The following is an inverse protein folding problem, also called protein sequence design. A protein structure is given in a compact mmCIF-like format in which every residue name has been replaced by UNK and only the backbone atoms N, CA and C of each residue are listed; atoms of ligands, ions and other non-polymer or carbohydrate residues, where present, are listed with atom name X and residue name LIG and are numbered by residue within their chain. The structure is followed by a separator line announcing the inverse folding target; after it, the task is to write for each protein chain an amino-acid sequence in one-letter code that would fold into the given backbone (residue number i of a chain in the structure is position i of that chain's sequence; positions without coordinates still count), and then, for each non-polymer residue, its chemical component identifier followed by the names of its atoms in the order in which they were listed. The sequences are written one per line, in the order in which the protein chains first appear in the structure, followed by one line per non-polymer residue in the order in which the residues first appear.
data_IF_464094533898
#
_entry.id   IF_464094533898
#
_cell.length_a   1.000
_cell.length_b   1.000
_cell.length_c   1.000
_cell.angle_alpha   90.00
_cell.angle_beta   90.00
_cell.angle_gamma   90.00
#
_symmetry.space_group_name_H-M   'P 1'
#
loop_
_entity.id
_entity.type
_entity.pdbx_description
1 polymer ?
#
# COMPACT_ATOMS: atom_id res chain seq x y z
N UNK A 1 26.57 -14.85 -33.25
CA UNK A 1 25.77 -14.96 -31.72
C UNK A 1 24.21 -14.97 -32.84
N UNK A 2 23.15 -16.21 -32.93
CA UNK A 2 22.43 -16.49 -33.59
C UNK A 2 20.87 -15.50 -33.15
N UNK A 3 21.17 -14.66 -34.25
CA UNK A 3 19.85 -13.43 -33.88
C UNK A 3 18.53 -14.07 -33.38
N UNK A 4 18.37 -15.62 -32.93
CA UNK A 4 17.19 -16.58 -32.07
C UNK A 4 17.36 -15.86 -30.95
N UNK A 5 18.87 -16.63 -30.64
CA UNK A 5 19.06 -16.29 -29.47
C UNK A 5 19.13 -15.27 -28.52
N UNK A 6 19.33 -13.85 -29.34
CA UNK A 6 19.11 -12.39 -29.42
C UNK A 6 17.74 -12.14 -28.79
N UNK A 7 16.48 -13.05 -29.23
CA UNK A 7 15.30 -12.77 -29.83
C UNK A 7 14.91 -13.11 -28.38
N UNK A 8 14.60 -14.18 -28.05
CA UNK A 8 14.71 -15.12 -26.87
C UNK A 8 15.04 -14.44 -25.64
N UNK A 9 16.17 -14.14 -25.26
CA UNK A 9 17.11 -13.27 -24.51
C UNK A 9 16.18 -12.02 -24.18
N UNK A 10 15.94 -11.26 -25.05
CA UNK A 10 15.39 -9.98 -25.00
C UNK A 10 14.01 -10.54 -24.55
N UNK A 11 12.80 -11.65 -24.64
CA UNK A 11 11.79 -12.01 -24.16
C UNK A 11 11.76 -11.96 -22.94
N UNK A 12 12.68 -13.00 -22.40
CA UNK A 12 13.03 -13.35 -21.02
C UNK A 12 13.40 -11.73 -20.49
N UNK A 13 14.12 -10.99 -20.92
CA UNK A 13 14.32 -9.88 -19.59
C UNK A 13 13.14 -8.97 -19.44
N UNK A 14 12.11 -8.51 -20.99
CA UNK A 14 11.03 -8.20 -20.47
C UNK A 14 10.37 -9.28 -19.74
N UNK A 15 9.84 -10.40 -19.87
CA UNK A 15 9.17 -10.90 -18.40
C UNK A 15 9.21 -10.80 -17.00
N UNK A 16 10.90 -10.74 -17.00
CA UNK A 16 11.38 -10.12 -15.91
C UNK A 16 11.47 -8.91 -14.95
N UNK A 17 10.90 -8.19 -15.91
CA UNK A 17 10.57 -6.58 -15.30
C UNK A 17 8.94 -6.40 -15.06
N UNK A 18 8.04 -7.55 -15.90
CA UNK A 18 7.01 -7.59 -15.37
C UNK A 18 6.19 -8.14 -13.73
N UNK A 19 7.40 -8.57 -13.33
CA UNK A 19 7.37 -9.00 -11.83
C UNK A 19 7.44 -8.46 -10.59
N UNK A 20 7.78 -7.18 -10.79
CA UNK A 20 7.87 -6.12 -9.32
C UNK A 20 6.09 -6.21 -8.77
N UNK A 21 6.08 -7.16 -7.62
CA UNK A 21 4.68 -7.02 -7.50
C UNK A 21 4.18 -5.61 -7.24
N UNK A 22 2.77 -5.79 -7.51
CA UNK A 22 2.18 -4.29 -7.25
C UNK A 22 1.87 -4.39 -5.20
N UNK A 23 2.17 -5.05 -5.03
CA UNK A 23 1.50 -5.39 -3.51
C UNK A 23 3.03 -5.65 -2.80
N UNK A 24 3.06 -5.77 -1.50
CA UNK A 24 4.07 -5.98 -0.38
C UNK A 24 4.05 -5.78 1.11
N UNK A 25 4.60 -6.57 2.13
CA UNK A 25 5.04 -6.39 3.27
C UNK A 25 5.63 -7.18 3.77
N UNK A 26 6.13 -6.61 5.34
CA UNK A 26 6.43 -7.55 6.38
C UNK A 26 5.60 -7.90 7.66
N UNK A 27 4.83 -8.75 7.73
CA UNK A 27 3.99 -8.94 9.07
C UNK A 27 3.30 -10.17 9.34
N UNK A 28 2.94 -10.00 10.38
CA UNK A 28 2.78 -10.98 10.95
C UNK A 28 0.72 -10.74 11.78
N UNK A 29 0.29 -11.50 11.11
CA UNK A 29 -0.88 -12.08 11.47
C UNK A 29 -1.47 -13.25 12.24
N UNK A 30 -2.28 -13.34 13.33
CA UNK A 30 -2.25 -14.49 14.47
C UNK A 30 -3.67 -15.09 13.86
N UNK A 31 -5.03 -14.18 13.98
CA UNK A 31 -6.02 -14.84 13.33
C UNK A 31 -7.06 -13.75 12.47
N UNK A 32 -7.56 -13.75 11.39
CA UNK A 32 -8.10 -13.11 10.60
C UNK A 32 -6.91 -13.18 9.60
N UNK A 33 -7.53 -11.54 8.51
CA UNK A 33 -6.68 -11.50 7.35
C UNK A 33 -6.87 -10.21 6.91
N UNK A 34 -5.99 -9.23 6.06
CA UNK A 34 -6.48 -8.09 5.75
C UNK A 34 -6.40 -8.67 4.26
N UNK A 35 -7.10 -7.92 3.48
CA UNK A 35 -7.98 -7.88 2.22
C UNK A 35 -7.86 -6.51 1.33
N UNK A 36 -6.83 -6.81 0.65
CA UNK A 36 -6.37 -5.56 -0.53
C UNK A 36 -7.54 -5.49 -1.90
N UNK A 37 -8.17 -4.41 -2.26
CA UNK A 37 -8.84 -4.33 -3.09
C UNK A 37 -8.50 -3.37 -3.96
N UNK A 38 -9.39 -2.68 -5.06
CA UNK A 38 -8.29 -1.79 -6.21
C UNK A 38 -7.87 -0.52 -5.34
N UNK A 39 -9.53 -0.38 -4.71
CA UNK A 39 -9.17 1.14 -4.11
C UNK A 39 -9.43 1.48 -3.00
N UNK A 40 -9.59 0.48 -2.05
CA UNK A 40 -9.25 -0.08 -0.46
C UNK A 40 -8.50 -1.64 -0.10
N UNK A 41 -8.32 -1.43 1.36
CA UNK A 41 -8.26 -2.53 2.17
C UNK A 41 -8.72 -2.44 3.21
N UNK A 42 -8.90 -3.76 3.88
CA UNK A 42 -9.31 -3.57 5.12
C UNK A 42 -9.28 -5.26 5.75
N UNK A 43 -9.13 -4.95 7.11
CA UNK A 43 -8.69 -6.10 8.10
C UNK A 43 -9.87 -6.58 9.57
N UNK A 44 -9.57 -7.26 9.92
CA UNK A 44 -10.52 -7.92 10.91
C UNK A 44 -9.37 -9.10 12.07
N UNK A 45 -9.07 -8.52 12.92
CA UNK A 45 -7.92 -9.63 13.21
C UNK A 45 -7.80 -9.93 15.01
N UNK A 46 -7.11 -10.93 15.12
CA UNK A 46 -6.76 -10.57 16.78
C UNK A 46 -5.30 -9.94 17.61
N UNK A 47 -4.19 -10.28 15.87
CA UNK A 47 -3.35 -9.63 16.27
C UNK A 47 -2.40 -8.89 14.91
N UNK A 48 -2.49 -7.64 14.15
CA UNK A 48 -1.29 -7.55 13.35
C UNK A 48 -0.23 -6.88 13.35
N UNK A 49 1.15 -7.36 13.37
CA UNK A 49 2.47 -6.98 13.82
C UNK A 49 3.23 -6.49 12.45
N UNK A 50 3.58 -5.06 12.01
CA UNK A 50 4.27 -5.31 10.86
C UNK A 50 3.39 -4.16 9.92
N UNK A 51 4.22 -4.47 8.33
CA UNK A 51 2.80 -3.75 7.48
C UNK A 51 2.73 -4.53 6.16
N UNK A 52 2.04 -4.35 5.53
CA UNK A 52 1.26 -4.67 4.15
C UNK A 52 1.41 -2.88 3.40
N UNK A 53 1.74 -3.14 2.40
CA UNK A 53 1.29 -1.89 1.36
C UNK A 53 0.60 -2.65 -0.38
N UNK A 54 0.37 -1.50 -0.59
CA UNK A 54 0.44 -1.72 -1.90
C UNK A 54 0.76 -0.40 -2.54
N UNK A 55 0.57 -0.45 -4.34
CA UNK A 55 1.34 0.41 -4.82
C UNK A 55 0.24 1.15 -5.93
N UNK A 56 0.30 2.42 -5.95
CA UNK A 56 -0.22 2.82 -6.82
C UNK A 56 0.49 4.08 -7.61
N UNK A 57 -0.08 4.41 -9.03
CA UNK A 57 0.33 5.46 -9.82
C UNK A 57 -0.07 6.60 -9.47
N UNK A 58 0.42 8.08 -9.23
CA UNK A 58 -0.32 8.84 -9.55
C UNK A 58 0.27 9.91 -10.02
N UNK A 59 -0.48 11.21 -10.67
CA UNK A 59 0.06 12.52 -11.73
C UNK A 59 0.06 13.34 -10.88
N UNK A 60 1.27 14.23 -10.93
CA UNK A 60 1.29 15.51 -10.31
C UNK A 60 0.36 16.61 -10.75
N UNK A 61 -0.45 17.20 -9.48
CA UNK A 61 -2.02 17.18 -9.16
C UNK A 61 -2.55 17.06 -9.18
N UNK A 62 -2.81 15.50 -8.96
CA UNK A 62 -4.16 14.31 -8.54
C UNK A 62 -3.84 14.63 -7.17
N UNK A 63 -5.75 14.80 -6.78
CA UNK A 63 -5.94 14.69 -5.15
C UNK A 63 -6.17 13.48 -4.67
N UNK A 64 -5.14 12.91 -4.16
CA UNK A 64 -5.79 11.46 -3.07
C UNK A 64 -6.93 11.68 -2.16
N UNK A 65 -7.64 11.52 -2.16
CA UNK A 65 -8.90 10.99 -0.89
C UNK A 65 -8.75 10.05 -0.03
N UNK A 66 -8.17 9.95 1.06
CA UNK A 66 -8.78 8.97 1.98
C UNK A 66 -9.72 8.82 3.04
N UNK A 67 -10.23 7.75 3.33
CA UNK A 67 -11.43 7.46 4.36
C UNK A 67 -11.05 6.49 5.48
N UNK A 68 -10.81 6.57 6.61
CA UNK A 68 -10.17 5.36 7.37
C UNK A 68 -11.23 5.33 9.01
N UNK A 69 -11.63 3.69 9.09
CA UNK A 69 -12.26 3.36 9.98
C UNK A 69 -11.50 2.71 10.83
N UNK A 70 -10.99 2.92 12.11
CA UNK A 70 -10.80 1.78 13.19
C UNK A 70 -11.51 1.75 14.40
N UNK A 71 -11.21 0.25 14.69
CA UNK A 71 -12.05 -0.64 15.73
C UNK A 71 -10.39 -0.65 16.81
N UNK A 72 -10.14 -0.19 17.50
CA UNK A 72 -8.71 -0.53 18.52
C UNK A 72 -9.22 -1.20 19.42
N UNK A 73 -9.24 -2.46 19.83
CA UNK A 73 -9.01 -3.04 20.95
C UNK A 73 -7.58 -2.93 22.16
N UNK A 74 -6.60 -3.05 21.17
CA UNK A 74 -4.67 -2.88 22.05
C UNK A 74 -4.19 -2.57 20.45
N UNK A 75 -2.96 -2.28 21.01
CA UNK A 75 -1.82 -1.72 20.06
C UNK A 75 -2.08 -0.31 19.45
N UNK A 76 -1.39 -0.14 18.48
CA UNK A 76 -1.56 0.71 17.32
C UNK A 76 -2.06 0.43 15.97
N UNK A 77 -2.59 1.59 15.79
CA UNK A 77 -3.10 0.97 14.03
C UNK A 77 -2.43 2.62 13.41
N UNK A 78 -1.42 2.20 12.07
CA UNK A 78 -1.59 3.54 10.62
C UNK A 78 -1.41 3.61 9.96
N UNK A 79 -1.61 4.52 8.91
CA UNK A 79 -1.81 4.48 7.52
C UNK A 79 -0.64 5.22 7.16
N UNK A 80 0.40 5.03 6.10
CA UNK A 80 1.34 5.69 5.71
C UNK A 80 1.31 5.52 4.02
N UNK A 81 1.75 6.40 3.46
CA UNK A 81 1.65 7.38 1.73
C UNK A 81 3.57 7.67 1.69
N UNK A 82 3.55 6.74 1.12
CA UNK A 82 5.25 6.45 1.02
C UNK A 82 5.83 6.83 -0.60
N UNK A 83 6.44 8.24 -0.87
CA UNK A 83 7.02 8.33 -2.22
C UNK A 83 7.89 7.15 -2.97
N UNK A 84 8.48 7.27 -4.06
CA UNK A 84 9.09 6.98 -4.91
C UNK A 84 10.92 6.54 -4.23
N UNK A 85 10.70 7.85 -3.45
CA UNK A 85 12.07 7.55 -3.03
C UNK A 85 12.25 6.33 -1.26
N UNK A 86 10.92 6.13 -1.13
CA UNK A 86 10.71 5.74 0.11
C UNK A 86 9.94 6.52 1.50
N UNK A 87 10.30 7.96 1.32
CA UNK A 87 9.91 9.01 1.98
C UNK A 87 8.23 9.46 2.33
N UNK A 88 8.35 9.13 3.75
CA UNK A 88 6.98 9.28 3.93
C UNK A 88 6.43 11.07 3.58
N UNK A 89 5.32 10.64 3.04
CA UNK A 89 4.58 12.14 2.71
C UNK A 89 3.35 12.47 3.12
N UNK A 90 2.50 10.94 3.42
CA UNK A 90 1.56 11.83 4.38
C UNK A 90 1.59 10.25 5.73
N UNK A 91 1.11 10.44 6.80
CA UNK A 91 0.83 9.44 7.92
C UNK A 91 -0.58 9.73 8.37
N UNK A 92 -1.54 8.82 8.82
CA UNK A 92 -3.01 9.07 9.44
C UNK A 92 -3.18 8.23 10.42
N UNK A 93 -3.13 8.45 11.77
CA UNK A 93 -3.35 7.85 12.27
C UNK A 93 -4.89 7.20 12.88
N UNK A 94 -5.07 6.51 14.10
CA UNK A 94 -6.49 5.74 13.76
C UNK A 94 -7.57 6.99 14.22
N UNK A 95 -7.50 8.46 14.88
CA UNK A 95 -7.58 8.94 15.72
C UNK A 95 -8.54 9.54 14.52
N UNK A 96 -7.70 9.87 13.23
CA UNK A 96 -8.29 10.51 12.07
C UNK A 96 -8.77 9.71 10.84
N UNK A 97 -10.27 10.45 10.15
CA UNK A 97 -11.42 9.98 9.48
C UNK A 97 -11.15 9.65 8.29
N UNK A 98 -10.64 11.13 7.75
CA UNK A 98 -10.57 11.65 6.31
C UNK A 98 -8.97 11.89 6.22
N UNK A 99 -8.48 12.04 5.18
CA UNK A 99 -7.20 13.15 4.71
C UNK A 99 -7.39 13.01 3.43
N UNK A 100 -7.09 14.54 2.61
CA UNK A 100 -6.39 14.59 1.48
C UNK A 100 -5.29 15.08 1.37
N UNK A 101 -4.86 14.24 0.33
CA UNK A 101 -3.17 14.45 -0.22
C UNK A 101 -3.07 15.05 -2.07
N UNK A 102 -2.31 16.08 -1.97
CA UNK A 102 -1.87 16.30 -3.23
C UNK A 102 -0.64 16.15 -3.55
N UNK A 103 -0.92 15.31 -4.46
CA UNK A 103 0.40 14.91 -5.06
C UNK A 103 1.35 16.15 -5.84
N UNK A 104 2.54 16.16 -5.06
CA UNK A 104 3.54 17.21 -6.15
C UNK A 104 3.99 16.77 -7.12
N UNK A 105 4.41 15.62 -7.19
CA UNK A 105 5.35 14.73 -8.27
C UNK A 105 4.82 13.47 -9.02
N UNK A 106 4.34 13.21 -10.42
CA UNK A 106 4.09 12.05 -10.85
C UNK A 106 5.45 11.34 -10.62
N UNK A 107 4.44 10.41 -10.46
CA UNK A 107 5.39 9.23 -9.44
C UNK A 107 4.37 7.74 -9.37
N UNK A 108 5.39 6.39 -8.67
CA UNK A 108 4.89 5.64 -8.27
C UNK A 108 4.86 5.63 -6.78
N UNK A 109 3.77 5.66 -5.63
CA UNK A 109 3.76 5.88 -4.28
C UNK A 109 3.31 4.44 -3.65
N UNK A 110 3.30 4.20 -2.62
CA UNK A 110 2.82 2.94 -1.60
C UNK A 110 2.13 3.50 -0.57
N UNK A 111 0.71 3.31 -0.52
CA UNK A 111 -0.30 3.41 0.31
C UNK A 111 0.02 2.02 1.46
N UNK A 112 0.46 2.45 2.77
CA UNK A 112 0.62 0.95 3.82
C UNK A 112 -0.10 1.20 4.80
N UNK A 113 -0.58 -0.14 5.19
CA UNK A 113 -0.99 -0.47 6.61
C UNK A 113 0.21 -0.57 7.45
N UNK A 114 -0.03 -0.22 8.75
CA UNK A 114 1.00 -1.14 9.62
C UNK A 114 0.16 -1.07 10.78
N UNK A 115 0.50 -1.97 11.49
CA UNK A 115 -0.09 -2.75 12.69
C UNK A 115 1.51 -2.47 13.92
N UNK A 116 1.53 -1.92 15.13
CA UNK A 116 2.42 -2.72 16.01
C UNK A 116 2.04 -3.05 17.57
N UNK A 117 1.30 -4.06 17.46
CA UNK A 117 0.51 -5.60 17.80
C UNK A 117 -0.59 -4.85 18.26
N UNK A 118 -1.46 -4.39 16.71
CA UNK A 118 -2.97 -3.94 16.82
C UNK A 118 -3.90 -5.25 17.12
N UNK A 119 -4.77 -5.02 17.92
CA UNK A 119 -5.97 -5.58 17.87
C UNK A 119 -7.19 -5.56 17.00
N UNK A 120 -8.14 -5.67 16.75
CA UNK A 120 -9.26 -4.96 15.70
C UNK A 120 -9.55 -4.96 14.58
N UNK A 121 -9.98 -4.12 14.33
CA UNK A 121 -10.35 -4.21 12.50
C UNK A 121 -10.31 -2.94 11.97
N UNK A 122 -10.14 -2.91 10.79
CA UNK A 122 -9.97 -1.21 9.85
C UNK A 122 -10.09 -1.65 8.12
N UNK A 123 -11.09 -0.02 8.17
CA UNK A 123 -11.60 -0.08 6.37
C UNK A 123 -10.50 1.16 5.95
N UNK A 124 -9.95 1.18 5.04
CA UNK A 124 -9.38 1.94 4.34
C UNK A 124 -9.88 1.91 2.84
N UNK A 125 -10.35 3.39 2.56
CA UNK A 125 -10.84 3.24 1.32
C UNK A 125 -9.82 4.98 0.69
N UNK A 126 -10.07 4.88 -0.81
CA UNK A 126 -9.10 5.83 -1.31
C UNK A 126 -9.50 6.40 -2.62
N UNK A 127 -9.58 7.71 -3.15
CA UNK A 127 -10.40 8.01 -3.96
C UNK A 127 -9.77 9.05 -4.98
N UNK A 128 -9.17 8.96 -6.23
CA UNK A 128 -8.24 10.16 -6.64
C UNK A 128 -8.95 11.23 -7.13
N UNK A 129 -8.87 12.09 -7.79
CA UNK A 129 -9.40 12.66 -8.22
C UNK A 129 -9.05 14.18 -8.59
#
# INVERSE_FOLDING_TARGET
MNRFKRKTAIILMVILLLLTGCSGGSYKITIGEIDFNKDGVSGAYKEFNGYQFTSIKLEEGDTISFNLEVTTEEGNFTVKILDSEGDIILSINSDEHSKDLLIEHTGTYRIQVEGDKHEGEFDLVWYVN
#
